data_IF_127034088901
#
_entry.id   IF_127034088901
#
_cell.length_a   1.000
_cell.length_b   1.000
_cell.length_c   1.000
_cell.angle_alpha   90.00
_cell.angle_beta   90.00
_cell.angle_gamma   90.00
#
_symmetry.space_group_name_H-M   'P 1'
#
loop_
_entity.id
_entity.type
_entity.pdbx_description
1 polymer ?
#
# COMPACT_ATOMS: atom_id res chain seq x y z
N UNK A 1 -10.71 26.72 36.02
CA UNK A 1 -9.96 26.36 35.83
C UNK A 1 -10.38 24.59 35.68
N UNK A 2 -10.78 24.08 34.65
CA UNK A 2 -11.14 22.94 34.23
C UNK A 2 -10.19 21.97 34.61
N UNK A 3 -10.42 20.87 35.51
CA UNK A 3 -9.31 19.62 36.06
C UNK A 3 -8.45 19.23 35.01
N UNK A 4 -7.62 18.91 35.34
CA UNK A 4 -6.66 18.10 34.35
C UNK A 4 -6.66 17.53 33.37
N UNK A 5 -7.52 16.53 34.24
CA UNK A 5 -8.14 15.37 33.62
C UNK A 5 -8.44 15.40 32.08
N UNK A 6 -9.30 16.73 32.45
CA UNK A 6 -10.64 17.17 30.71
C UNK A 6 -9.63 17.47 29.80
N UNK A 7 -8.08 18.03 29.92
CA UNK A 7 -7.50 18.92 29.18
C UNK A 7 -7.24 17.26 28.32
N UNK A 8 -6.34 16.51 29.15
CA UNK A 8 -5.78 15.56 28.54
C UNK A 8 -6.79 13.89 27.85
N UNK A 9 -7.81 14.41 27.76
CA UNK A 9 -8.85 13.65 27.40
C UNK A 9 -9.22 13.84 26.09
N UNK A 10 -9.05 15.40 25.57
CA UNK A 10 -9.39 16.23 24.21
C UNK A 10 -8.08 15.89 23.82
N UNK A 11 -7.09 16.20 24.19
CA UNK A 11 -6.08 16.15 23.31
C UNK A 11 -5.55 14.39 22.86
N UNK A 12 -6.13 13.12 23.60
CA UNK A 12 -6.02 12.02 23.19
C UNK A 12 -7.24 11.56 22.39
N UNK A 13 -8.27 12.54 22.33
CA UNK A 13 -9.51 11.75 21.08
C UNK A 13 -9.23 13.00 19.84
N UNK A 14 -8.53 14.28 20.25
CA UNK A 14 -8.37 15.00 19.01
C UNK A 14 -6.83 14.19 18.18
N UNK A 15 -6.18 14.02 19.02
CA UNK A 15 -4.81 12.79 18.15
C UNK A 15 -5.39 11.60 17.32
N UNK A 16 -6.67 10.75 18.20
CA UNK A 16 -7.07 9.77 17.28
C UNK A 16 -7.65 10.29 16.38
N UNK A 17 -8.58 11.04 16.00
CA UNK A 17 -9.41 12.16 15.24
C UNK A 17 -8.71 12.42 14.14
N UNK A 18 -7.26 12.52 14.89
CA UNK A 18 -6.38 12.87 13.15
C UNK A 18 -5.70 12.07 12.54
N UNK A 19 -5.40 11.00 12.52
CA UNK A 19 -4.75 9.88 12.19
C UNK A 19 -5.21 9.53 10.74
N UNK A 20 -4.18 9.44 10.49
CA UNK A 20 -4.24 8.24 8.69
C UNK A 20 -4.75 6.45 9.07
N UNK A 21 -5.74 5.93 8.23
CA UNK A 21 -5.91 5.01 8.64
C UNK A 21 -5.41 4.36 7.11
N UNK A 22 -4.47 2.94 6.75
CA UNK A 22 -4.90 2.08 5.93
C UNK A 22 -5.79 1.07 6.01
N UNK A 23 -6.67 1.02 4.75
CA UNK A 23 -7.60 0.25 4.50
C UNK A 23 -6.89 -0.47 3.26
N UNK A 24 -6.96 -2.45 3.87
CA UNK A 24 -6.61 -3.00 2.44
C UNK A 24 -7.76 -3.66 2.14
N UNK A 25 -8.46 -3.63 0.54
CA UNK A 25 -10.00 -4.21 0.23
C UNK A 25 -8.88 -5.40 -0.05
N UNK A 26 -7.82 -5.30 -0.89
CA UNK A 26 -6.89 -6.54 -1.54
C UNK A 26 -5.64 -6.13 -2.06
N UNK A 27 -4.48 -7.27 -1.89
CA UNK A 27 -3.52 -7.26 -2.34
C UNK A 27 -2.82 -8.29 -3.07
N UNK A 28 -2.28 -8.22 -4.57
CA UNK A 28 -2.05 -9.86 -5.31
C UNK A 28 -2.11 -9.44 -6.39
N UNK A 29 -2.14 -10.88 -7.54
CA UNK A 29 -2.67 -10.57 -9.16
C UNK A 29 -4.09 -10.80 -9.14
N UNK A 30 -4.60 -11.25 -8.00
CA UNK A 30 -5.94 -10.91 -8.73
C UNK A 30 -6.72 -9.74 -8.22
N UNK A 31 -6.20 -8.56 -7.92
CA UNK A 31 -6.46 -7.40 -7.54
C UNK A 31 -6.26 -6.55 -6.63
N UNK A 32 -5.51 -5.53 -6.51
CA UNK A 32 -5.12 -4.77 -5.53
C UNK A 32 -6.33 -3.46 -5.74
N UNK A 33 -6.82 -3.03 -4.28
CA UNK A 33 -7.30 -2.21 -4.09
C UNK A 33 -7.12 -1.42 -2.80
N UNK A 34 -6.92 -0.62 -2.09
CA UNK A 34 -6.75 0.24 -0.93
C UNK A 34 -7.52 1.39 -0.54
N UNK A 35 -7.34 1.79 0.05
CA UNK A 35 -8.40 3.26 0.94
C UNK A 35 -7.24 3.92 1.93
N UNK A 36 -7.19 5.08 1.56
CA UNK A 36 -6.60 5.87 2.76
C UNK A 36 -7.78 6.74 3.42
N UNK A 37 -7.91 6.55 4.91
CA UNK A 37 -9.00 7.69 5.16
C UNK A 37 -8.31 8.95 5.80
N UNK A 38 -8.46 9.59 5.86
CA UNK A 38 -8.10 10.57 5.71
C UNK A 38 -9.08 11.97 6.62
N UNK A 39 -8.56 13.26 6.84
CA UNK A 39 -9.04 14.33 7.52
C UNK A 39 -10.12 14.20 6.46
N UNK A 40 -11.00 14.48 5.28
CA UNK A 40 -12.02 14.91 4.98
C UNK A 40 -12.26 13.45 3.89
N UNK A 41 -11.80 12.58 4.11
CA UNK A 41 -12.96 11.49 3.44
C UNK A 41 -11.83 10.39 3.08
N UNK A 42 -11.94 9.49 1.85
CA UNK A 42 -11.54 8.26 1.64
C UNK A 42 -10.82 8.41 0.00
N UNK A 43 -9.26 8.37 0.00
CA UNK A 43 -8.85 8.34 -1.31
C UNK A 43 -8.57 6.57 -1.40
N UNK A 44 -9.11 6.63 -2.96
CA UNK A 44 -8.87 4.83 -3.32
C UNK A 44 -7.54 5.19 -3.82
N UNK A 45 -7.00 3.95 -3.65
CA UNK A 45 -5.16 3.71 -4.50
C UNK A 45 -6.01 2.48 -4.98
N UNK A 46 -5.49 2.48 -6.63
CA UNK A 46 -6.55 1.49 -7.39
C UNK A 46 -7.71 1.19 -7.06
N UNK A 47 -7.81 0.38 -8.50
CA UNK A 47 -9.38 -0.36 -8.34
C UNK A 47 -9.00 -1.86 -9.02
N UNK A 48 -8.32 -2.56 -8.43
CA UNK A 48 -8.04 -3.77 -9.37
C UNK A 48 -8.77 -5.01 -9.06
N UNK A 49 -10.27 -4.71 -8.57
CA UNK A 49 -11.27 -5.67 -7.89
C UNK A 49 -12.38 -5.42 -8.68
N UNK A 50 -13.24 -6.50 -8.72
CA UNK A 50 -14.66 -5.84 -9.55
C UNK A 50 -15.75 -5.03 -8.40
N UNK A 51 -16.29 -4.00 -9.36
CA UNK A 51 -17.10 -2.77 -8.57
C UNK A 51 -17.83 -3.57 -7.12
N UNK A 52 -18.41 -4.91 -7.64
CA UNK A 52 -18.91 -5.57 -6.61
C UNK A 52 -18.48 -6.07 -5.59
N UNK A 53 -17.20 -6.49 -5.77
CA UNK A 53 -15.87 -6.98 -4.67
C UNK A 53 -15.46 -5.93 -3.50
N UNK A 54 -15.38 -4.62 -4.34
CA UNK A 54 -14.58 -3.06 -3.87
C UNK A 54 -15.87 -2.72 -2.88
N UNK A 55 -17.36 -2.87 -3.28
CA UNK A 55 -18.49 -2.24 -2.18
C UNK A 55 -18.87 -3.60 -1.24
N UNK A 56 -18.67 -4.48 -1.53
CA UNK A 56 -18.50 -5.54 -0.21
C UNK A 56 -17.50 -5.09 1.21
N UNK A 57 -16.37 -5.36 0.40
CA UNK A 57 -14.81 -5.24 1.10
C UNK A 57 -14.81 -3.96 1.92
N UNK A 58 -15.60 -2.97 1.09
CA UNK A 58 -15.49 -1.73 1.78
C UNK A 58 -16.74 -1.73 2.98
N UNK A 59 -17.75 -2.74 2.72
CA UNK A 59 -18.72 -1.96 3.88
C UNK A 59 -18.48 -3.16 4.76
N UNK A 60 -17.59 -4.35 4.55
CA UNK A 60 -17.12 -5.37 5.78
C UNK A 60 -16.03 -4.68 6.60
N UNK A 61 -15.54 -3.51 6.36
CA UNK A 61 -15.31 -2.88 7.16
C UNK A 61 -15.65 -1.24 7.77
N UNK A 62 -16.98 -1.37 7.13
CA UNK A 62 -18.11 -0.45 7.77
C UNK A 62 -17.71 0.73 6.79
N UNK A 63 -17.16 1.50 5.55
CA UNK A 63 -16.91 1.94 4.69
C UNK A 63 -17.94 2.23 3.82
N UNK A 64 -18.28 3.46 3.25
CA UNK A 64 -18.81 4.09 2.23
C UNK A 64 -18.25 4.18 1.34
N UNK A 65 -19.06 3.84 -0.14
CA UNK A 65 -18.26 4.56 -1.59
C UNK A 65 -18.89 5.75 -1.53
N UNK A 66 -19.41 6.18 -0.87
CA UNK A 66 -20.09 7.94 -1.13
C UNK A 66 -19.05 8.72 -0.08
N UNK A 67 -17.99 7.94 0.51
CA UNK A 67 -17.05 8.78 1.26
C UNK A 67 -15.69 9.14 0.24
N UNK A 68 -15.77 8.23 -0.35
CA UNK A 68 -14.38 8.15 -1.62
C UNK A 68 -14.16 9.66 -2.14
N UNK A 69 -12.95 10.52 -1.74
CA UNK A 69 -13.34 11.89 -2.42
C UNK A 69 -12.28 12.04 -3.73
N UNK A 70 -11.62 10.57 -3.94
CA UNK A 70 -10.68 10.90 -5.25
C UNK A 70 -10.35 9.11 -5.25
N UNK A 71 -9.86 9.54 -6.45
CA UNK A 71 -8.72 7.86 -6.63
C UNK A 71 -7.50 8.13 -7.17
N UNK A 72 -6.93 7.39 -6.74
CA UNK A 72 -5.11 7.37 -7.35
C UNK A 72 -4.85 6.05 -7.90
N UNK A 73 -4.28 6.20 -8.86
CA UNK A 73 -3.55 5.26 -9.50
C UNK A 73 -2.02 4.59 -10.13
N UNK A 74 -2.05 3.48 -9.53
CA UNK A 74 -0.33 3.29 -9.45
C UNK A 74 0.15 3.32 -10.29
N UNK A 75 -0.17 2.22 -11.45
CA UNK A 75 0.24 1.84 -12.61
C UNK A 75 -1.04 0.65 -13.73
N UNK A 76 -1.03 0.95 -14.65
CA UNK A 76 -1.62 0.33 -15.58
C UNK A 76 -1.94 -1.39 -15.80
N UNK A 77 -1.12 -2.11 -15.07
CA UNK A 77 -1.72 -3.05 -14.93
C UNK A 77 -2.97 -3.93 -14.38
N UNK A 78 -3.44 -4.77 -15.50
CA UNK A 78 -5.33 -5.31 -14.84
C UNK A 78 -5.92 -5.42 -13.89
N UNK A 79 -4.52 -6.02 -12.45
CA UNK A 79 -4.65 -6.19 -11.54
C UNK A 79 -4.84 -5.13 -10.65
N UNK A 80 -4.80 -3.65 -11.17
CA UNK A 80 -4.70 -2.28 -10.37
C UNK A 80 -5.96 -1.34 -11.11
N UNK A 81 -6.28 -2.21 -12.36
CA UNK A 81 -7.37 -1.01 -13.06
C UNK A 81 -8.50 -1.59 -13.56
N UNK A 82 -8.85 -3.33 -13.37
CA UNK A 82 -9.72 -3.73 -14.27
C UNK A 82 -11.25 -3.79 -13.47
N UNK A 83 -11.63 -2.30 -12.26
CA UNK A 83 -12.64 -2.30 -11.66
C UNK A 83 -13.14 -0.88 -12.11
N UNK A 84 -11.91 -0.44 -12.58
CA UNK A 84 -12.17 1.53 -13.10
C UNK A 84 -13.31 1.51 -13.61
N UNK A 85 -13.53 1.21 -14.96
CA UNK A 85 -14.45 1.63 -15.57
C UNK A 85 -15.63 1.47 -15.02
N UNK A 86 -15.80 0.51 -14.73
CA UNK A 86 -17.29 0.29 -14.37
C UNK A 86 -17.04 0.76 -12.96
N UNK A 87 -16.26 1.14 -12.02
CA UNK A 87 -16.42 1.89 -10.75
C UNK A 87 -16.99 3.38 -11.13
N UNK A 88 -15.86 3.97 -12.27
CA UNK A 88 -16.76 5.30 -13.01
C UNK A 88 -18.17 5.74 -13.91
N UNK A 89 -18.44 4.42 -14.01
CA UNK A 89 -19.72 4.60 -14.54
C UNK A 89 -20.89 4.82 -13.43
N UNK A 90 -20.15 5.19 -12.12
CA UNK A 90 -21.11 5.27 -10.84
C UNK A 90 -20.66 6.00 -9.95
N UNK A 91 -19.71 6.98 -10.03
CA UNK A 91 -18.78 7.26 -9.36
C UNK A 91 -18.01 8.39 -10.37
N UNK A 92 -18.15 10.16 -9.78
CA UNK A 92 -17.96 10.88 -10.61
C UNK A 92 -16.66 11.74 -9.53
N UNK A 93 -16.27 11.39 -9.00
CA UNK A 93 -14.66 11.54 -8.41
C UNK A 93 -13.58 11.98 -9.14
N UNK A 94 -12.19 12.84 -8.83
CA UNK A 94 -11.64 12.98 -9.56
C UNK A 94 -10.47 11.53 -9.25
N UNK A 95 -9.89 11.46 -11.16
CA UNK A 95 -8.64 10.14 -11.05
C UNK A 95 -7.55 11.15 -11.49
N UNK A 96 -6.61 10.71 -10.45
CA UNK A 96 -4.98 11.43 -10.46
C UNK A 96 -4.54 9.70 -11.27
N UNK A 97 -3.23 10.02 -12.35
CA UNK A 97 -2.60 8.71 -12.63
C UNK A 97 -1.35 9.84 -12.92
N UNK A 98 -0.54 9.07 -12.77
CA UNK A 98 1.05 10.11 -13.55
C UNK A 98 0.87 10.02 -15.60
N UNK A 99 1.30 10.41 -15.77
CA UNK A 99 1.63 11.07 -17.42
C UNK A 99 1.34 9.79 -18.32
N UNK A 100 0.69 9.47 -18.94
CA UNK A 100 0.00 8.47 -19.87
C UNK A 100 0.01 7.04 -19.05
N UNK A 101 -0.20 6.92 -18.40
CA UNK A 101 -0.54 5.32 -18.02
C UNK A 101 -1.93 5.03 -17.73
N UNK A 102 -3.14 5.71 -17.78
CA UNK A 102 -4.51 5.46 -18.00
C UNK A 102 -4.62 5.37 -19.57
N UNK A 103 -3.98 6.68 -19.99
CA UNK A 103 -4.00 7.05 -21.43
C UNK A 103 -3.39 6.01 -22.58
N UNK A 104 -2.72 5.09 -22.09
CA UNK A 104 -2.09 4.08 -22.64
C UNK A 104 -3.12 3.03 -22.43
N UNK A 105 -4.39 2.64 -21.80
CA UNK A 105 -5.32 1.52 -22.01
C UNK A 105 -6.06 2.38 -22.93
N UNK A 106 -6.48 1.87 -24.26
CA UNK A 106 -7.85 2.51 -25.01
C UNK A 106 -9.59 2.47 -24.51
N UNK A 107 -9.21 1.16 -23.11
CA UNK A 107 -10.55 1.48 -22.33
C UNK A 107 -10.70 2.21 -21.76
N UNK A 108 -9.91 3.11 -21.02
CA UNK A 108 -9.82 4.06 -19.82
C UNK A 108 -9.01 5.43 -20.01
N UNK A 109 -8.62 5.58 -21.62
CA UNK A 109 -8.19 6.41 -21.88
C UNK A 109 -9.67 7.82 -22.50
N UNK A 110 -10.72 7.50 -22.22
CA UNK A 110 -12.11 8.02 -22.38
C UNK A 110 -12.11 8.83 -20.88
N UNK A 111 -11.51 8.57 -19.35
CA UNK A 111 -11.63 9.09 -18.65
C UNK A 111 -10.87 10.18 -18.27
N UNK A 112 -11.78 11.24 -17.40
CA UNK A 112 -11.11 12.70 -17.22
C UNK A 112 -10.02 12.67 -16.55
N UNK A 113 -9.01 12.31 -16.55
CA UNK A 113 -7.68 12.00 -15.70
C UNK A 113 -7.18 13.19 -15.26
N UNK A 114 -6.51 13.79 -14.23
CA UNK A 114 -5.75 14.36 -13.72
C UNK A 114 -4.49 14.10 -13.82
N UNK A 115 -3.63 14.29 -14.67
CA UNK A 115 -2.31 13.50 -15.05
C UNK A 115 -1.26 14.93 -13.95
N UNK A 116 -0.41 13.79 -13.39
CA UNK A 116 0.93 14.49 -12.91
C UNK A 116 2.28 13.83 -13.28
N UNK A 117 3.45 14.24 -13.01
CA UNK A 117 4.73 13.82 -13.54
C UNK A 117 4.87 13.24 -11.88
N UNK A 118 6.08 11.80 -12.06
CA UNK A 118 6.66 11.46 -10.57
C UNK A 118 7.57 12.09 -9.94
N UNK A 119 7.20 12.59 -9.28
CA UNK A 119 8.01 13.68 -7.90
C UNK A 119 7.16 14.28 -7.48
N UNK A 120 5.84 14.65 -8.16
CA UNK A 120 5.05 15.69 -8.28
C UNK A 120 4.23 15.72 -6.68
N UNK A 121 3.71 16.56 -5.61
CA UNK A 121 2.56 16.38 -4.92
C UNK A 121 1.21 17.18 -4.95
N UNK A 122 0.89 16.21 -4.60
CA UNK A 122 -1.02 16.71 -4.74
C UNK A 122 -1.39 16.71 -2.99
N UNK A 123 -2.41 17.61 -3.03
CA UNK A 123 -3.22 18.07 -2.04
C UNK A 123 -4.83 17.25 -2.17
N UNK A 124 -4.70 16.40 -1.95
CA UNK A 124 -6.48 15.45 -2.12
C UNK A 124 -7.32 15.49 -0.23
N UNK A 125 -8.64 15.53 0.02
CA UNK A 125 -9.02 15.26 0.92
C UNK A 125 -8.13 15.71 1.97
N UNK A 126 -7.45 16.64 2.13
CA UNK A 126 -6.63 17.31 3.30
C UNK A 126 -5.71 16.39 3.50
N UNK A 127 -4.93 15.71 2.65
CA UNK A 127 -3.93 14.78 2.65
C UNK A 127 -3.28 15.28 1.62
N UNK A 128 -1.80 15.41 1.70
CA UNK A 128 -0.74 16.01 1.22
C UNK A 128 -0.36 14.64 0.38
N UNK A 129 0.01 14.21 -0.63
CA UNK A 129 0.60 13.10 -1.27
C UNK A 129 1.62 13.17 -2.11
N UNK A 130 2.75 12.70 -1.74
CA UNK A 130 4.30 12.69 -2.20
C UNK A 130 4.33 11.36 -3.06
N UNK A 131 4.28 11.60 -4.48
CA UNK A 131 4.44 10.97 -5.52
C UNK A 131 6.11 10.01 -6.10
N UNK A 132 6.78 9.37 -6.23
CA UNK A 132 7.79 8.83 -6.61
C UNK A 132 7.49 8.02 -7.75
N UNK A 133 8.66 7.27 -8.48
CA UNK A 133 8.88 6.25 -9.49
C UNK A 133 9.44 5.24 -8.74
N UNK A 134 8.43 3.79 -8.93
CA UNK A 134 8.74 2.87 -8.92
C UNK A 134 9.06 2.36 -10.35
N UNK A 135 10.00 1.23 -10.03
CA UNK A 135 11.02 0.54 -10.99
C UNK A 135 10.05 -0.88 -11.24
N UNK A 136 8.88 -0.64 -12.42
CA UNK A 136 8.34 -2.09 -13.16
C UNK A 136 8.20 -1.51 -14.46
N UNK A 137 7.85 -2.63 -15.24
CA UNK A 137 7.58 -2.31 -16.46
C UNK A 137 6.69 -2.31 -17.32
N UNK A 138 6.24 -0.56 -16.95
CA UNK A 138 5.03 -0.43 -17.17
C UNK A 138 4.96 1.33 -17.67
N UNK A 139 4.47 2.33 -18.47
CA UNK A 139 4.50 3.62 -18.90
C UNK A 139 5.72 4.00 -17.55
N UNK A 140 4.16 4.51 -16.82
CA UNK A 140 4.85 5.91 -15.90
C UNK A 140 4.70 5.02 -14.64
N UNK A 141 5.31 4.73 -13.86
CA UNK A 141 4.80 3.55 -12.47
C UNK A 141 5.02 4.56 -11.42
N UNK A 142 4.03 4.57 -10.50
CA UNK A 142 4.25 5.37 -9.09
C UNK A 142 3.69 4.71 -7.74
N UNK A 143 4.72 4.84 -6.44
CA UNK A 143 4.29 4.84 -5.23
C UNK A 143 3.97 6.13 -4.70
N UNK A 144 3.44 6.05 -3.87
CA UNK A 144 2.69 7.24 -3.07
C UNK A 144 3.19 7.25 -1.63
N UNK A 145 3.55 8.57 -0.51
CA UNK A 145 3.77 8.94 0.56
C UNK A 145 2.09 9.43 0.95
N UNK A 146 1.34 9.57 2.13
CA UNK A 146 0.64 10.10 2.15
C UNK A 146 0.71 10.74 3.53
N UNK A 147 0.69 12.17 4.29
CA UNK A 147 0.92 12.81 5.12
C UNK A 147 -0.34 13.49 5.67
N UNK A 148 -0.58 13.36 6.57
CA UNK A 148 -1.67 14.42 7.15
C UNK A 148 -1.89 14.72 9.05
N UNK A 149 -1.37 16.23 9.27
CA UNK A 149 -1.41 16.28 10.24
C UNK A 149 0.35 15.66 11.32
N UNK A 150 1.19 15.19 10.65
CA UNK A 150 2.25 14.83 10.90
C UNK A 150 2.36 13.26 11.47
N UNK A 151 1.41 12.72 11.02
CA UNK A 151 0.55 11.13 10.43
C UNK A 151 1.10 11.17 9.18
N UNK A 152 1.84 9.90 8.55
CA UNK A 152 2.15 9.36 7.40
C UNK A 152 2.47 8.00 7.53
N UNK A 153 1.52 7.50 5.54
CA UNK A 153 1.44 6.19 5.60
C UNK A 153 2.32 6.24 3.96
N UNK A 154 3.82 5.33 3.97
CA UNK A 154 4.12 4.86 2.93
C UNK A 154 3.52 4.01 2.03
N UNK A 155 3.47 3.73 0.86
CA UNK A 155 3.10 2.57 0.02
C UNK A 155 3.72 2.50 -1.24
N UNK A 156 4.49 1.13 -1.09
CA UNK A 156 4.97 0.86 -2.11
C UNK A 156 4.54 -0.65 -2.29
N UNK A 157 4.34 -0.52 -3.76
CA UNK A 157 3.81 -2.07 -4.93
C UNK A 157 4.11 -1.73 -6.11
N UNK A 158 4.56 -3.13 -6.68
CA UNK A 158 4.91 -3.62 -7.53
C UNK A 158 6.09 -2.58 -8.31
N UNK A 159 7.27 -3.02 -7.83
CA UNK A 159 8.74 -2.42 -7.54
C UNK A 159 9.58 -3.56 -7.54
N UNK A 160 10.65 -3.16 -8.84
CA UNK A 160 11.98 -4.05 -8.75
C UNK A 160 13.04 -4.13 -7.74
N UNK A 161 12.75 -2.87 -7.34
CA UNK A 161 14.08 -2.14 -6.70
C UNK A 161 13.39 -0.23 -5.68
N UNK A 162 14.48 -0.08 -5.08
CA UNK A 162 13.37 1.26 -4.85
C UNK A 162 14.61 2.45 -4.86
N UNK A 163 14.32 3.08 -5.54
CA UNK A 163 15.27 4.43 -6.20
C UNK A 163 15.60 5.29 -4.66
N UNK A 164 16.37 5.81 -4.57
CA UNK A 164 16.66 6.66 -3.77
C UNK A 164 15.51 7.55 -3.24
N UNK A 165 14.75 8.43 -4.03
CA UNK A 165 13.76 9.10 -4.16
C UNK A 165 12.36 8.38 -3.31
N UNK A 166 12.58 7.07 -3.59
CA UNK A 166 10.96 6.17 -2.94
C UNK A 166 11.83 6.12 -1.83
N UNK A 167 12.92 5.71 -1.34
CA UNK A 167 13.80 5.59 -0.07
C UNK A 167 13.43 6.59 1.31
N UNK A 168 13.76 7.86 0.54
CA UNK A 168 13.64 9.43 0.84
C UNK A 168 11.98 9.78 1.03
N UNK A 169 11.16 9.12 0.59
CA UNK A 169 9.87 9.17 0.62
C UNK A 169 9.23 8.29 1.77
N UNK A 170 9.24 7.35 1.75
CA UNK A 170 9.18 5.90 2.57
C UNK A 170 9.66 5.69 3.95
N UNK A 171 10.63 6.62 4.06
CA UNK A 171 11.50 6.24 5.65
C UNK A 171 10.55 7.11 6.65
N UNK A 172 10.73 6.75 7.93
CA UNK A 172 9.78 7.42 8.90
C UNK A 172 8.75 7.54 8.47
N UNK A 173 7.92 6.84 7.86
CA UNK A 173 6.41 6.85 7.50
C UNK A 173 5.98 5.62 8.93
N UNK A 174 5.05 6.11 9.29
CA UNK A 174 4.42 5.21 11.07
C UNK A 174 3.75 3.74 10.40
N UNK A 175 2.58 4.10 9.24
CA UNK A 175 2.30 2.83 8.12
C UNK A 175 3.44 2.67 7.15
N UNK A 176 4.05 1.36 6.93
CA UNK A 176 4.69 1.16 5.93
C UNK A 176 4.14 0.04 5.22
N UNK A 177 3.42 -0.17 4.09
CA UNK A 177 2.91 -0.68 2.96
C UNK A 177 3.88 -0.91 2.04
N UNK A 178 4.84 -1.91 2.51
CA UNK A 178 5.75 -2.48 1.50
C UNK A 178 5.77 -4.00 0.62
N UNK A 179 5.83 -3.73 -0.76
CA UNK A 179 5.83 -5.07 -1.62
C UNK A 179 6.72 -6.07 -0.90
N UNK A 180 6.20 -7.85 -0.67
CA UNK A 180 7.04 -8.58 -0.82
C UNK A 180 6.18 -9.95 -1.59
N UNK A 181 7.22 -9.51 -2.79
CA UNK A 181 6.15 -10.37 -3.79
C UNK A 181 6.78 -11.93 -3.60
N UNK A 182 7.71 -12.41 -3.94
CA UNK A 182 8.01 -13.52 -3.76
C UNK A 182 8.89 -14.25 -3.25
N UNK A 183 9.32 -15.55 -2.77
CA UNK A 183 10.71 -16.41 -2.29
C UNK A 183 11.46 -16.50 -3.68
N UNK A 184 12.83 -16.32 -3.58
CA UNK A 184 13.59 -16.61 -4.62
C UNK A 184 13.43 -18.07 -5.12
N UNK A 185 13.61 -19.14 -3.77
CA UNK A 185 13.74 -20.60 -4.55
C UNK A 185 12.48 -21.28 -4.53
N UNK A 186 11.34 -21.09 -4.17
CA UNK A 186 9.86 -21.00 -4.50
C UNK A 186 9.45 -20.53 -5.86
N UNK A 187 10.18 -19.47 -6.44
CA UNK A 187 9.92 -18.80 -8.07
C UNK A 187 10.56 -19.64 -8.87
N UNK A 188 11.94 -20.10 -8.52
CA UNK A 188 12.67 -20.76 -9.53
C UNK A 188 12.55 -22.25 -9.20
N UNK A 189 12.01 -22.42 -8.31
CA UNK A 189 11.54 -24.61 -8.33
C UNK A 189 9.73 -24.22 -8.71
N UNK A 190 9.19 -23.38 -8.87
CA UNK A 190 7.77 -23.54 -9.27
C UNK A 190 7.32 -23.49 -10.97
N UNK A 191 6.52 -24.07 -11.08
CA UNK A 191 6.05 -23.99 -12.36
C UNK A 191 5.57 -22.93 -13.36
N UNK A 192 6.23 -21.93 -13.20
CA UNK A 192 6.28 -20.79 -14.27
C UNK A 192 7.84 -20.52 -15.30
N UNK A 193 7.18 -20.54 -16.32
CA UNK A 193 7.77 -20.40 -17.44
C UNK A 193 9.24 -19.01 -17.18
N UNK A 194 10.27 -20.09 -17.58
CA UNK A 194 12.02 -19.47 -17.16
C UNK A 194 11.92 -18.06 -17.83
N UNK A 195 11.23 -17.46 -18.45
CA UNK A 195 11.21 -16.16 -19.07
C UNK A 195 10.55 -15.17 -18.22
N UNK A 196 9.12 -15.45 -17.69
CA UNK A 196 8.19 -15.09 -16.18
C UNK A 196 9.30 -14.93 -14.95
N UNK A 197 9.85 -16.18 -14.93
CA UNK A 197 10.73 -15.92 -13.66
C UNK A 197 11.90 -15.29 -13.87
N UNK A 198 12.64 -14.86 -14.77
CA UNK A 198 13.56 -13.90 -15.07
C UNK A 198 13.02 -12.30 -15.07
N UNK A 199 11.95 -11.86 -15.31
CA UNK A 199 10.98 -10.81 -15.42
C UNK A 199 10.57 -10.90 -13.71
N UNK A 200 9.96 -11.33 -13.17
CA UNK A 200 9.90 -11.03 -11.55
C UNK A 200 11.09 -10.83 -11.60
N UNK A 201 11.94 -11.80 -11.46
CA UNK A 201 13.44 -11.29 -10.67
C UNK A 201 14.21 -10.20 -11.16
N UNK A 202 13.41 -9.59 -11.92
CA UNK A 202 14.64 -8.56 -12.50
C UNK A 202 14.36 -7.25 -12.12
N UNK A 203 15.15 -6.14 -12.21
CA UNK A 203 15.01 -4.88 -11.43
C UNK A 203 13.83 -3.85 -12.00
N UNK A 204 13.05 -4.23 -12.48
CA UNK A 204 11.50 -3.45 -13.52
C UNK A 204 10.30 -5.05 -13.05
N UNK A 205 10.72 -6.11 -12.24
CA UNK A 205 9.90 -6.86 -11.94
C UNK A 205 9.27 -6.44 -10.41
N UNK A 206 9.28 -7.69 -9.29
CA UNK A 206 8.97 -7.51 -8.06
C UNK A 206 10.23 -7.74 -6.98
N UNK A 207 9.63 -6.83 -5.43
CA UNK A 207 10.85 -7.13 -4.73
C UNK A 207 10.65 -8.76 -4.27
N UNK A 208 11.80 -9.66 -3.87
CA UNK A 208 11.85 -10.78 -3.08
C UNK A 208 11.69 -10.68 -1.82
N UNK A 209 11.40 -11.37 -0.89
CA UNK A 209 11.40 -11.22 0.44
C UNK A 209 12.50 -11.12 0.84
N UNK A 210 13.70 -11.36 0.26
CA UNK A 210 15.05 -10.89 0.50
C UNK A 210 15.50 -8.81 1.11
N UNK A 211 15.05 -8.84 -0.89
CA UNK A 211 15.19 -7.36 -1.12
C UNK A 211 14.13 -6.47 -0.57
N UNK A 212 13.19 -6.77 -0.24
CA UNK A 212 12.06 -6.42 0.69
C UNK A 212 12.53 -6.25 2.21
N UNK A 213 12.65 -7.14 2.36
CA UNK A 213 13.33 -7.27 4.30
C UNK A 213 14.42 -6.12 4.34
N UNK A 214 15.22 -6.10 3.32
CA UNK A 214 16.51 -4.94 2.94
C UNK A 214 16.09 -3.57 2.97
N UNK A 215 15.36 -3.20 2.58
CA UNK A 215 14.99 -2.45 2.29
C UNK A 215 14.02 -1.54 3.63
N UNK A 216 13.40 -2.62 4.39
CA UNK A 216 12.28 -2.24 5.32
C UNK A 216 13.82 -2.12 6.40
N UNK A 217 14.32 -2.85 6.47
CA UNK A 217 16.19 -2.10 7.01
C UNK A 217 16.41 -0.30 7.01
N UNK A 218 16.52 -0.07 5.69
CA UNK A 218 16.83 1.47 5.74
C UNK A 218 15.24 2.06 5.61
N UNK A 219 13.99 1.45 5.87
CA UNK A 219 12.74 2.68 5.98
C UNK A 219 12.69 2.83 7.46
N UNK A 220 12.53 1.72 8.15
CA UNK A 220 11.76 1.08 9.12
C UNK A 220 12.54 2.03 10.59
N UNK A 221 11.73 3.22 11.34
CA UNK A 221 12.64 3.76 12.53
C UNK A 221 11.56 3.85 13.84
N UNK A 222 12.14 4.28 15.00
CA UNK A 222 10.88 4.34 15.75
C UNK A 222 9.74 5.07 15.28
N UNK A 223 9.73 5.61 14.59
CA UNK A 223 8.02 6.41 14.16
C UNK A 223 7.19 5.28 13.36
N UNK A 224 7.99 4.44 12.96
CA UNK A 224 7.49 3.11 11.91
C UNK A 224 6.13 2.39 13.48
N UNK A 225 4.99 2.43 13.28
CA UNK A 225 4.40 1.19 14.17
C UNK A 225 4.11 -0.22 13.48
N UNK A 226 3.63 0.11 12.01
CA UNK A 226 3.00 -1.01 11.29
C UNK A 226 4.07 -1.05 10.18
N UNK A 227 4.31 -2.40 9.88
CA UNK A 227 5.03 -2.94 8.35
C UNK A 227 4.11 -3.85 7.80
N UNK A 228 3.36 -3.50 7.20
CA UNK A 228 2.41 -4.52 6.04
C UNK A 228 3.07 -4.98 4.80
N UNK A 229 3.13 -6.33 4.93
CA UNK A 229 3.54 -6.56 3.71
C UNK A 229 2.70 -6.92 2.60
N UNK A 230 2.76 -6.50 1.11
CA UNK A 230 2.07 -6.05 0.32
C UNK A 230 2.03 -6.99 -1.18
N UNK A 231 1.11 -7.00 -1.92
CA UNK A 231 1.61 -7.56 -3.19
C UNK A 231 2.07 -9.38 -3.08
N UNK A 232 1.74 -10.18 -2.34
CA UNK A 232 2.33 -11.41 -1.90
C UNK A 232 2.01 -12.71 -2.59
N UNK A 233 2.75 -13.02 -3.59
CA UNK A 233 2.35 -13.79 -4.70
C UNK A 233 1.75 -15.27 -4.34
N UNK A 234 0.75 -15.90 -4.84
CA UNK A 234 0.11 -17.18 -3.90
C UNK A 234 0.94 -18.13 -4.75
N UNK A 235 1.23 -18.41 -5.73
CA UNK A 235 1.94 -19.21 -6.04
C UNK A 235 3.96 -19.45 -5.67
N UNK A 236 4.18 -18.35 -5.50
CA UNK A 236 5.84 -18.18 -5.00
C UNK A 236 5.70 -17.33 -3.91
N UNK A 237 5.07 -17.60 -2.95
CA UNK A 237 5.32 -16.94 -1.81
C UNK A 237 4.12 -17.72 -0.74
N UNK A 238 4.28 -17.30 0.39
CA UNK A 238 3.50 -17.68 1.91
C UNK A 238 3.80 -16.27 2.86
N UNK A 239 2.68 -16.00 2.90
CA UNK A 239 2.26 -15.02 4.21
C UNK A 239 3.37 -15.12 5.54
N UNK A 240 3.38 -16.43 6.07
CA UNK A 240 3.86 -16.55 6.98
C UNK A 240 5.45 -16.59 6.69
N UNK A 241 5.89 -16.67 5.49
CA UNK A 241 7.29 -16.24 5.07
C UNK A 241 7.82 -15.35 4.48
N UNK A 242 6.97 -14.45 4.19
CA UNK A 242 7.38 -13.08 3.77
C UNK A 242 7.31 -12.07 6.17
N UNK A 243 6.45 -12.53 6.66
CA UNK A 243 6.60 -12.23 8.24
C UNK A 243 8.31 -12.88 8.93
N UNK A 244 7.68 -14.05 8.63
CA UNK A 244 9.73 -14.56 8.82
C UNK A 244 10.82 -13.66 8.57
N UNK A 245 10.93 -13.79 7.38
CA UNK A 245 11.98 -12.57 6.87
C UNK A 245 11.87 -11.66 7.12
N UNK A 246 11.16 -10.43 7.27
CA UNK A 246 11.15 -9.07 7.82
C UNK A 246 11.22 -9.26 9.63
N UNK A 247 10.85 -10.64 10.40
CA UNK A 247 10.95 -10.40 11.83
C UNK A 247 12.45 -10.70 11.88
N UNK A 248 13.08 -11.40 11.04
CA UNK A 248 14.44 -11.69 11.16
C UNK A 248 15.25 -10.97 10.95
N UNK A 249 15.11 -10.04 9.80
CA UNK A 249 15.66 -8.52 9.59
C UNK A 249 15.27 -7.59 10.79
N UNK A 250 14.47 -7.42 10.74
CA UNK A 250 14.41 -5.95 11.82
C UNK A 250 14.26 -6.29 13.06
N UNK A 251 14.97 -8.03 14.10
CA UNK A 251 14.75 -8.03 15.39
C UNK A 251 13.41 -8.70 16.01
N UNK A 252 12.59 -8.90 14.93
CA UNK A 252 10.77 -8.65 15.69
C UNK A 252 10.56 -10.18 16.30
N UNK A 253 10.19 -10.86 17.13
CA UNK A 253 9.50 -12.28 17.71
C UNK A 253 7.89 -12.27 16.56
N UNK A 254 8.10 -13.55 16.27
CA UNK A 254 6.83 -14.23 15.78
C UNK A 254 5.87 -14.01 16.84
N UNK A 255 4.67 -13.96 16.77
CA UNK A 255 3.76 -13.49 17.88
C UNK A 255 2.73 -15.08 17.90
N UNK A 256 3.21 -16.28 17.10
CA UNK A 256 2.42 -17.02 17.07
C UNK A 256 3.40 -18.44 16.25
N UNK A 257 3.02 -19.54 16.56
CA UNK A 257 3.47 -20.28 15.53
C UNK A 257 3.85 -20.47 14.17
N UNK A 258 2.52 -19.66 13.51
CA UNK A 258 2.20 -20.25 12.30
C UNK A 258 3.25 -18.84 11.86
N UNK A 259 3.60 -18.22 12.10
CA UNK A 259 4.10 -16.62 11.89
C UNK A 259 3.10 -15.90 10.74
N UNK A 260 1.71 -15.62 11.76
CA UNK A 260 1.02 -14.87 11.06
C UNK A 260 1.27 -13.63 11.11
N UNK A 261 1.23 -13.01 12.18
CA UNK A 261 2.27 -11.88 12.21
C UNK A 261 3.59 -11.95 13.22
N UNK A 262 4.33 -10.28 13.17
CA UNK A 262 5.44 -10.21 14.12
C UNK A 262 5.77 -9.11 14.90
N UNK A 263 6.00 -9.16 16.23
CA UNK A 263 6.11 -7.74 16.87
C UNK A 263 7.63 -7.86 17.25
N UNK A 264 8.00 -6.03 16.91
CA UNK A 264 9.10 -6.07 18.18
C UNK A 264 8.67 -4.52 18.69
N UNK A 265 9.67 -4.68 20.03
CA UNK A 265 9.35 -3.70 21.29
C UNK A 265 10.49 -3.48 21.43
N UNK A 266 10.91 -1.78 21.73
CA UNK A 266 12.21 -1.05 21.96
C UNK A 266 11.79 -0.08 22.73
N UNK A 267 12.16 -0.58 24.04
CA UNK A 267 11.34 1.06 25.00
C UNK A 267 9.71 1.22 24.67
N UNK A 268 9.43 2.41 24.55
CA UNK A 268 8.67 3.09 24.17
C UNK A 268 7.48 2.45 22.96
N UNK A 269 8.41 2.50 22.03
CA UNK A 269 8.53 2.01 20.53
C UNK A 269 7.92 0.22 19.93
N UNK A 270 6.58 0.21 19.32
CA UNK A 270 6.33 -1.03 18.94
C UNK A 270 5.85 -1.02 17.53
N UNK A 271 6.66 -2.16 16.88
CA UNK A 271 6.44 -1.95 15.49
C UNK A 271 5.88 -3.53 15.48
N UNK A 272 4.57 -3.95 14.81
CA UNK A 272 3.78 -4.68 14.06
C UNK A 272 3.72 -5.18 13.13
N UNK A 273 4.50 -6.73 12.82
CA UNK A 273 4.74 -6.49 11.31
C UNK A 273 3.77 -7.32 10.67
N UNK A 274 2.83 -7.62 9.77
CA UNK A 274 1.51 -8.53 9.30
C UNK A 274 1.47 -8.71 7.72
N UNK A 275 1.01 -9.57 6.88
CA UNK A 275 0.78 -9.47 5.70
C UNK A 275 -0.38 -9.21 5.09
N UNK A 276 -0.90 -8.25 4.11
CA UNK A 276 -2.24 -8.39 3.55
C UNK A 276 -2.30 -9.54 2.60
N UNK A 277 -3.52 -9.70 2.67
CA UNK A 277 -4.67 -10.77 2.37
C UNK A 277 -5.07 -10.53 0.81
N UNK A 278 -4.98 -11.37 -0.12
CA UNK A 278 -6.14 -11.12 -1.29
C UNK A 278 -7.39 -11.00 -0.89
N UNK A 279 -7.43 -11.64 -0.63
CA UNK A 279 -9.43 -12.07 0.01
C UNK A 279 -10.00 -11.60 1.32
N UNK A 280 -9.00 -11.11 2.42
CA UNK A 280 -9.68 -10.51 3.59
C UNK A 280 -9.39 -9.55 3.59
N UNK A 281 -10.24 -8.28 3.90
CA UNK A 281 -9.82 -6.62 4.11
C UNK A 281 -9.78 -6.69 5.22
N UNK A 282 -8.73 -5.62 5.53
CA UNK A 282 -8.31 -4.98 6.87
C UNK A 282 -7.78 -3.89 7.09
N UNK A 283 -7.73 -3.21 8.21
CA UNK A 283 -7.85 -1.67 8.72
C UNK A 283 -6.52 -1.77 9.28
N UNK A 284 -5.38 -0.90 9.32
CA UNK A 284 -4.43 -0.72 9.86
C UNK A 284 -4.59 0.45 10.50
N UNK A 285 -4.63 1.34 11.43
CA UNK A 285 -4.89 2.33 12.49
C UNK A 285 -3.46 2.81 12.95
#
# INVERSE_FOLDING_TARGET
SLPPLFVRTHCILWNLMSRLHLHILGSGSKGNCALIEGPQGLIMVDDGLSRRETLKRMAELGLSADDVSALVVTHEHSDHIKGLEVWCKHWNGPIFSSRGTLTSKESLAHLPVEEFDPGDTLSIAGVHIQTYSTSHDVVNPVGYQFDAQGDSIGFATDTGELSNHAIDALKDCRILALESNHDVAMLRQGDYPRFLQERILSAKGHLSNDQASDAARALVTDRTEQLIAMHISQDNNRPSLTVKCYANSLGATLDNALGSTATRVEGPHKLTIRPAGQYRPMTIQ
#
